data_IF_993017992559
#
_entry.id   IF_993017992559
#
_cell.length_a   1.000
_cell.length_b   1.000
_cell.length_c   1.000
_cell.angle_alpha   90.00
_cell.angle_beta   90.00
_cell.angle_gamma   90.00
#
_symmetry.space_group_name_H-M   'P 1'
#
loop_
_entity.id
_entity.type
_entity.pdbx_description
1 polymer ?
#
# COMPACT_ATOMS: atom_id res chain seq x y z
N UNK A 1 5.18 -35.24 4.51
CA UNK A 1 5.52 -33.87 4.46
C UNK A 1 4.47 -32.86 3.91
N UNK A 2 3.78 -32.50 5.29
CA UNK A 2 2.46 -31.46 4.85
C UNK A 2 2.76 -30.26 4.45
N UNK A 3 2.32 -30.12 2.77
CA UNK A 3 2.68 -28.96 2.63
C UNK A 3 2.15 -27.64 3.53
N UNK A 4 3.23 -27.18 4.18
CA UNK A 4 2.71 -25.86 5.04
C UNK A 4 1.55 -25.00 3.28
N UNK A 5 0.61 -24.46 3.96
CA UNK A 5 -0.34 -23.85 2.66
C UNK A 5 0.65 -22.31 3.43
N UNK A 6 0.04 -21.64 2.09
CA UNK A 6 0.87 -20.25 2.11
C UNK A 6 0.31 -19.42 3.29
N UNK A 7 -1.00 -19.47 3.97
CA UNK A 7 -1.16 -18.49 5.04
C UNK A 7 -0.21 -19.22 6.53
N UNK A 8 0.51 -20.38 6.11
CA UNK A 8 1.71 -20.52 7.59
C UNK A 8 2.66 -19.74 7.47
N UNK A 9 3.07 -19.09 6.48
CA UNK A 9 4.20 -18.03 6.29
C UNK A 9 3.96 -16.76 6.01
N UNK A 10 2.80 -16.38 5.39
CA UNK A 10 2.37 -15.22 4.78
C UNK A 10 1.31 -14.61 5.50
N UNK A 11 0.43 -13.51 6.47
CA UNK A 11 -0.43 -12.79 6.54
C UNK A 11 -1.41 -12.85 5.44
N UNK A 12 -2.43 -13.03 5.79
CA UNK A 12 -3.85 -13.07 5.59
C UNK A 12 -4.11 -11.49 4.84
N UNK A 13 -4.30 -11.28 3.41
CA UNK A 13 -4.51 -10.22 3.05
C UNK A 13 -5.55 -9.20 3.69
N UNK A 14 -5.66 -8.11 4.20
CA UNK A 14 -6.74 -7.15 4.92
C UNK A 14 -8.03 -6.83 3.83
N UNK A 15 -9.22 -6.62 4.40
CA UNK A 15 -10.31 -6.22 3.29
C UNK A 15 -10.40 -4.89 3.14
N UNK A 16 -9.43 -3.94 4.03
CA UNK A 16 -9.29 -2.66 4.43
C UNK A 16 -8.12 -2.23 4.89
N UNK A 17 -8.16 -1.03 3.63
CA UNK A 17 -6.54 -0.09 4.22
C UNK A 17 -7.17 1.16 4.56
N UNK A 18 -6.54 1.91 5.36
CA UNK A 18 -6.68 2.84 6.21
C UNK A 18 -5.44 4.19 5.30
N UNK A 19 -5.96 5.74 5.42
CA UNK A 19 -4.55 7.20 5.29
C UNK A 19 -5.68 7.58 6.10
N UNK A 20 -4.36 8.55 6.43
CA UNK A 20 -4.75 9.86 7.26
C UNK A 20 -4.49 11.13 5.99
N UNK A 21 -5.17 11.97 5.87
CA UNK A 21 -5.08 13.38 4.33
C UNK A 21 -5.11 14.36 5.73
N UNK A 22 -3.93 15.17 5.70
CA UNK A 22 -3.70 15.84 6.93
C UNK A 22 -3.41 17.37 6.32
N UNK A 23 -4.10 18.56 6.70
CA UNK A 23 -4.42 19.63 6.12
C UNK A 23 -4.01 20.84 7.23
N UNK A 24 -3.50 22.23 6.90
CA UNK A 24 -3.53 23.65 7.83
C UNK A 24 -4.51 24.19 8.04
N UNK A 25 -5.45 23.65 7.46
CA UNK A 25 -7.11 24.01 7.44
C UNK A 25 -8.15 23.02 6.65
N UNK A 26 -9.54 23.29 7.24
CA UNK A 26 -10.67 22.99 6.43
C UNK A 26 -10.79 23.13 5.40
N UNK A 27 -11.22 22.20 4.50
CA UNK A 27 -11.17 22.14 2.81
C UNK A 27 -12.92 21.86 2.67
N UNK A 28 -13.05 22.28 1.23
CA UNK A 28 -14.62 21.89 0.81
C UNK A 28 -14.31 20.62 -0.03
N UNK A 29 -14.64 19.29 0.78
CA UNK A 29 -14.46 17.85 0.19
C UNK A 29 -15.02 17.77 -0.66
N UNK A 30 -15.98 17.75 -0.85
CA UNK A 30 -17.05 18.32 -2.47
C UNK A 30 -16.43 18.06 -3.54
N UNK A 31 -15.79 19.30 -3.38
CA UNK A 31 -15.41 19.86 -4.56
C UNK A 31 -13.94 19.03 -4.67
N UNK A 32 -13.31 18.71 -3.48
CA UNK A 32 -12.13 18.14 -3.70
C UNK A 32 -12.41 16.53 -4.29
N UNK A 33 -13.11 15.99 -3.44
CA UNK A 33 -13.36 14.40 -4.37
C UNK A 33 -14.19 14.78 -5.76
N UNK A 34 -14.79 15.52 -6.14
CA UNK A 34 -15.27 16.34 -7.51
C UNK A 34 -14.11 16.24 -8.93
N UNK A 35 -13.02 16.44 -8.30
CA UNK A 35 -12.04 16.43 -8.97
C UNK A 35 -11.66 14.79 -9.08
N UNK A 36 -12.00 14.21 -8.45
CA UNK A 36 -11.11 12.47 -8.98
C UNK A 36 -11.07 12.08 -10.11
N UNK A 37 -13.15 12.75 -10.35
CA UNK A 37 -13.42 12.36 -12.50
C UNK A 37 -12.40 13.41 -13.52
N UNK A 38 -12.28 14.17 -12.74
CA UNK A 38 -11.63 15.03 -13.81
C UNK A 38 -10.05 14.13 -14.17
N UNK A 39 -9.43 14.29 -12.89
CA UNK A 39 -8.15 14.06 -13.04
C UNK A 39 -7.88 12.67 -14.23
N UNK A 40 -8.72 11.26 -13.04
CA UNK A 40 -8.56 10.00 -13.62
C UNK A 40 -9.51 9.83 -14.76
N UNK A 41 -10.15 10.60 -15.22
CA UNK A 41 -11.48 10.13 -15.99
C UNK A 41 -12.34 9.35 -15.55
N UNK A 42 -12.86 9.14 -14.71
CA UNK A 42 -13.73 8.17 -13.50
C UNK A 42 -14.88 8.66 -13.33
N UNK A 43 -16.06 7.97 -12.75
CA UNK A 43 -17.28 8.09 -12.99
C UNK A 43 -17.32 7.75 -11.19
N UNK A 44 -17.47 8.07 -10.37
CA UNK A 44 -17.91 8.46 -9.05
C UNK A 44 -19.45 8.62 -8.67
N UNK A 45 -20.25 8.17 -7.89
CA UNK A 45 -21.63 8.77 -7.50
C UNK A 45 -21.72 8.92 -5.59
N UNK A 46 -20.95 10.09 -5.32
CA UNK A 46 -20.84 10.11 -4.23
C UNK A 46 -22.03 10.78 -3.54
N UNK A 47 -22.22 10.47 -2.26
CA UNK A 47 -23.07 10.57 -1.28
C UNK A 47 -22.73 10.52 0.12
N UNK A 48 -23.62 11.65 1.00
CA UNK A 48 -23.53 11.70 2.57
C UNK A 48 -24.47 10.77 3.08
N UNK A 49 -23.48 9.92 3.80
CA UNK A 49 -24.75 9.04 4.86
C UNK A 49 -24.50 9.05 6.55
N UNK A 50 -24.86 8.42 6.74
CA UNK A 50 -24.90 8.25 8.53
C UNK A 50 -24.98 10.02 8.87
N UNK A 51 -25.91 10.89 9.32
CA UNK A 51 -26.37 12.01 9.23
C UNK A 51 -25.33 13.35 9.06
N UNK A 52 -24.85 12.84 7.86
CA UNK A 52 -23.57 13.77 7.22
C UNK A 52 -22.65 13.87 7.91
N UNK A 53 -21.65 12.65 8.21
CA UNK A 53 -20.34 12.53 8.86
C UNK A 53 -19.73 11.48 8.35
N UNK A 54 -20.04 10.96 7.26
CA UNK A 54 -19.60 10.05 6.25
C UNK A 54 -19.66 10.41 4.80
N UNK A 55 -18.78 10.92 4.01
CA UNK A 55 -18.44 11.71 2.44
C UNK A 55 -18.52 9.57 1.92
N UNK A 56 -19.28 9.31 1.05
CA UNK A 56 -18.77 8.09 0.31
C UNK A 56 -19.38 7.35 -0.74
N UNK A 57 -18.35 6.80 -1.84
CA UNK A 57 -18.37 6.31 -3.35
C UNK A 57 -18.24 5.02 -3.37
N UNK A 58 -18.29 4.10 -4.44
CA UNK A 58 -17.64 3.04 -4.86
C UNK A 58 -17.62 3.78 -6.31
N UNK A 59 -15.93 2.70 -6.14
CA UNK A 59 -14.79 3.18 -7.73
C UNK A 59 -14.59 1.92 -7.67
N UNK A 60 -14.66 1.25 -8.71
CA UNK A 60 -13.51 -0.04 -8.67
C UNK A 60 -14.04 -1.44 -8.06
N UNK A 61 -15.26 -1.53 -7.60
CA UNK A 61 -16.20 -2.31 -6.51
C UNK A 61 -14.72 -1.79 -4.63
N UNK A 62 -14.54 -0.64 -4.83
CA UNK A 62 -14.00 -0.41 -3.70
C UNK A 62 -14.33 0.65 -3.12
N UNK A 63 -15.22 0.21 -1.97
CA UNK A 63 -16.20 1.31 -0.85
C UNK A 63 -15.22 2.37 -0.35
N UNK A 64 -14.90 3.89 -0.80
CA UNK A 64 -14.58 4.77 -0.52
C UNK A 64 -15.13 5.44 0.49
N UNK A 65 -14.74 5.58 1.95
CA UNK A 65 -15.06 6.36 3.31
C UNK A 65 -14.40 7.35 3.92
N UNK A 66 -15.14 8.92 3.27
CA UNK A 66 -14.19 9.96 4.11
C UNK A 66 -14.73 10.54 5.24
N UNK A 67 -14.65 11.18 6.51
CA UNK A 67 -14.92 11.57 7.71
C UNK A 67 -13.57 12.46 7.88
N UNK A 68 -14.37 13.88 7.77
CA UNK A 68 -13.73 14.96 8.15
C UNK A 68 -13.83 15.31 10.10
N UNK A 69 -12.56 15.95 9.83
CA UNK A 69 -11.78 16.11 11.19
C UNK A 69 -11.20 16.66 11.92
N UNK A 70 -11.99 18.08 12.66
CA UNK A 70 -11.49 19.07 12.90
C UNK A 70 -10.98 19.44 14.17
N UNK A 71 -10.04 18.49 14.16
CA UNK A 71 -8.55 18.45 15.18
C UNK A 71 -7.32 17.68 14.45
N UNK A 72 -6.41 17.92 14.98
CA UNK A 72 -5.06 17.70 15.07
C UNK A 72 -5.04 15.64 14.87
N UNK A 73 -4.70 15.23 14.42
CA UNK A 73 -4.05 13.69 14.72
C UNK A 73 -3.00 13.61 15.67
N UNK A 74 -3.26 12.38 16.58
CA UNK A 74 -2.64 11.79 17.53
C UNK A 74 -1.91 10.78 16.98
N UNK A 75 -0.39 10.54 16.84
CA UNK A 75 0.21 9.46 16.67
C UNK A 75 0.74 8.80 17.83
N UNK A 76 0.96 7.26 17.80
CA UNK A 76 1.24 6.28 18.69
C UNK A 76 2.93 6.89 19.16
N UNK A 77 3.66 7.15 17.32
CA UNK A 77 4.71 7.09 17.39
C UNK A 77 5.46 8.33 16.53
N UNK A 78 6.84 9.21 16.67
CA UNK A 78 6.46 10.26 15.86
C UNK A 78 5.93 11.52 16.02
N UNK A 79 6.06 12.71 14.83
CA UNK A 79 5.63 13.45 15.31
C UNK A 79 5.11 14.11 14.21
N UNK A 80 3.54 14.66 13.30
CA UNK A 80 3.20 15.41 12.34
C UNK A 80 3.44 16.84 12.18
N UNK A 81 4.10 17.75 11.40
CA UNK A 81 3.60 18.86 11.22
C UNK A 81 2.13 19.42 11.89
N UNK A 82 2.03 20.90 12.26
CA UNK A 82 1.16 21.12 12.75
C UNK A 82 0.15 21.59 12.23
N UNK A 83 -0.91 21.25 12.66
CA UNK A 83 -2.26 20.93 11.50
C UNK A 83 -3.54 20.89 12.52
N UNK A 84 -4.35 21.18 11.57
CA UNK A 84 -5.61 21.41 12.72
C UNK A 84 -7.00 20.69 11.96
N UNK A 85 -6.46 19.94 10.83
CA UNK A 85 -7.95 19.78 10.46
C UNK A 85 -7.21 18.64 9.07
N UNK A 86 -7.63 17.19 9.60
CA UNK A 86 -7.54 15.77 8.92
C UNK A 86 -8.80 15.26 8.54
N UNK A 87 -8.63 14.09 7.60
CA UNK A 87 -9.88 13.12 6.84
C UNK A 87 -9.08 11.95 7.40
N UNK A 88 -10.26 11.43 7.55
CA UNK A 88 -9.86 9.81 7.87
C UNK A 88 -10.42 8.88 6.88
N UNK A 89 -9.51 8.34 6.07
CA UNK A 89 -9.96 7.92 4.97
C UNK A 89 -9.76 6.21 4.95
N UNK A 90 -10.85 5.60 4.33
CA UNK A 90 -11.18 4.44 4.83
C UNK A 90 -11.07 3.19 3.08
N UNK A 91 -10.87 2.21 2.41
CA UNK A 91 -11.01 1.98 1.48
C UNK A 91 -11.03 0.66 1.82
N UNK A 92 -12.57 0.16 1.40
CA UNK A 92 -13.05 -1.05 1.95
C UNK A 92 -13.10 -1.93 0.84
N UNK A 93 -12.60 -3.12 0.07
CA UNK A 93 -12.15 -4.11 -0.55
C UNK A 93 -12.81 -5.62 -0.25
N UNK A 94 -13.96 -5.67 0.10
CA UNK A 94 -14.43 -7.45 0.42
C UNK A 94 -14.52 -7.80 -0.80
N UNK A 95 -14.30 -9.20 -0.45
CA UNK A 95 -14.31 -10.23 -1.15
C UNK A 95 -16.00 -10.31 -1.64
N UNK A 96 -16.51 -10.16 -0.62
CA UNK A 96 -18.19 -10.29 -0.72
C UNK A 96 -18.92 -9.38 -1.94
N UNK A 97 -19.85 -9.55 -2.88
CA UNK A 97 -20.19 -8.52 -3.58
C UNK A 97 -19.57 -8.08 -4.93
N UNK A 98 -18.30 -8.83 -5.10
CA UNK A 98 -17.35 -8.43 -6.18
C UNK A 98 -18.15 -8.36 -7.50
N UNK A 99 -18.26 -7.31 -8.30
CA UNK A 99 -18.10 -7.26 -9.10
C UNK A 99 -17.22 -7.05 -9.92
N UNK A 100 -17.02 -7.45 -11.09
CA UNK A 100 -16.20 -7.55 -12.29
C UNK A 100 -15.62 -6.30 -12.10
N UNK A 101 -13.94 -5.99 -11.08
CA UNK A 101 -13.06 -5.18 -11.17
C UNK A 101 -12.24 -5.27 -12.60
N UNK A 102 -12.36 -4.16 -13.01
CA UNK A 102 -11.51 -4.02 -14.28
C UNK A 102 -9.83 -3.84 -14.52
N UNK A 103 -9.24 -3.65 -12.96
CA UNK A 103 -8.08 -2.90 -12.48
C UNK A 103 -6.84 -3.98 -12.25
N UNK A 104 -7.84 -5.19 -11.51
CA UNK A 104 -6.30 -6.16 -10.81
C UNK A 104 -6.78 -7.74 -11.50
N UNK A 105 -7.04 -7.35 -12.73
CA UNK A 105 -8.14 -8.76 -13.06
C UNK A 105 -8.53 -9.65 -12.36
N UNK A 106 -9.58 -9.05 -11.65
CA UNK A 106 -10.16 -9.87 -10.60
C UNK A 106 -11.52 -10.88 -11.52
N UNK A 107 -10.68 -11.37 -11.65
CA UNK A 107 -11.58 -12.84 -12.31
C UNK A 107 -11.68 -13.99 -11.16
N UNK A 108 -13.20 -14.38 -10.68
CA UNK A 108 -12.80 -15.80 -10.22
C UNK A 108 -11.92 -16.51 -10.42
N UNK A 109 -10.43 -16.72 -9.49
CA UNK A 109 -9.96 -17.66 -9.56
C UNK A 109 -10.45 -18.50 -8.86
N UNK A 110 -9.86 -20.30 -9.51
CA UNK A 110 -10.29 -21.76 -9.07
C UNK A 110 -8.94 -22.19 -9.06
N UNK A 111 -9.16 -23.00 -7.71
CA UNK A 111 -8.22 -24.07 -7.47
C UNK A 111 -7.54 -23.75 -6.19
N UNK A 112 -6.38 -24.25 -5.85
CA UNK A 112 -5.88 -24.37 -4.27
C UNK A 112 -5.56 -22.56 -4.15
N UNK A 113 -5.72 -22.03 -2.99
CA UNK A 113 -5.57 -20.93 -2.86
C UNK A 113 -6.11 -19.06 -3.72
N UNK A 114 -7.17 -19.90 -3.96
CA UNK A 114 -7.84 -18.65 -4.77
C UNK A 114 -8.30 -17.67 -3.53
N UNK A 115 -8.94 -18.03 -3.32
CA UNK A 115 -9.40 -16.82 -1.79
C UNK A 115 -8.35 -16.15 -1.40
N UNK A 116 -7.23 -16.51 -1.02
CA UNK A 116 -6.53 -15.54 -0.87
C UNK A 116 -5.47 -14.75 -2.11
N UNK A 117 -5.73 -15.50 -3.23
CA UNK A 117 -4.90 -14.84 -4.34
C UNK A 117 -6.24 -13.30 -4.95
N UNK A 118 -7.44 -14.05 -4.72
CA UNK A 118 -8.25 -12.58 -4.81
C UNK A 118 -7.98 -11.69 -3.63
N UNK A 119 -8.25 -11.98 -2.79
CA UNK A 119 -8.11 -11.00 -1.35
C UNK A 119 -6.45 -9.98 -1.86
N UNK A 120 -5.57 -10.59 -2.02
CA UNK A 120 -4.72 -9.74 -2.85
C UNK A 120 -4.97 -8.78 -3.54
N UNK A 121 -5.36 -9.65 -4.84
CA UNK A 121 -6.25 -8.72 -5.83
C UNK A 121 -6.80 -7.03 -5.72
N UNK A 122 -7.83 -7.62 -4.75
CA UNK A 122 -8.43 -6.84 -4.05
C UNK A 122 -7.78 -5.39 -3.37
N UNK A 123 -6.74 -5.48 -3.01
CA UNK A 123 -6.17 -4.53 -1.98
C UNK A 123 -5.08 -4.38 -3.11
N UNK A 124 -4.66 -4.84 -4.29
CA UNK A 124 -4.18 -3.72 -5.20
C UNK A 124 -4.99 -2.73 -5.78
N UNK A 125 -6.36 -2.89 -6.02
CA UNK A 125 -7.68 -2.49 -6.26
C UNK A 125 -7.77 -1.30 -5.59
N UNK A 126 -7.59 -1.15 -4.17
CA UNK A 126 -8.25 -0.95 -3.25
C UNK A 126 -6.71 0.67 -2.89
N UNK A 127 -5.43 0.04 -3.28
CA UNK A 127 -4.11 0.89 -3.13
C UNK A 127 -4.15 1.34 -4.65
N UNK A 128 -4.97 1.18 -5.63
CA UNK A 128 -4.65 2.11 -6.65
C UNK A 128 -6.23 3.02 -6.71
N UNK A 129 -6.99 2.73 -5.89
CA UNK A 129 -8.22 3.88 -5.33
C UNK A 129 -7.57 4.64 -4.24
N UNK A 130 -6.89 3.95 -3.66
CA UNK A 130 -5.96 5.13 -2.59
C UNK A 130 -5.53 5.97 -3.51
N UNK A 131 -4.60 5.67 -4.38
CA UNK A 131 -3.59 6.59 -4.95
C UNK A 131 -4.33 7.80 -5.32
N UNK A 132 -5.66 7.49 -6.12
CA UNK A 132 -6.32 8.19 -7.09
C UNK A 132 -7.29 9.32 -6.33
N UNK A 133 -7.97 9.10 -5.13
CA UNK A 133 -8.39 9.66 -4.41
C UNK A 133 -7.48 10.39 -3.39
N UNK A 134 -6.17 10.01 -2.97
CA UNK A 134 -5.04 11.19 -2.31
C UNK A 134 -4.42 12.27 -3.36
N UNK A 135 -4.13 11.92 -4.21
CA UNK A 135 -3.93 12.45 -5.65
C UNK A 135 -4.83 13.96 -5.43
N UNK A 136 -6.27 13.70 -5.65
CA UNK A 136 -7.04 14.43 -5.70
C UNK A 136 -7.09 15.50 -4.61
N UNK A 137 -7.55 14.75 -3.19
CA UNK A 137 -7.48 15.33 -1.82
C UNK A 137 -6.42 16.12 -1.98
N UNK A 138 -4.99 16.01 -2.24
CA UNK A 138 -3.69 16.66 -2.26
C UNK A 138 -3.44 17.77 -2.99
N UNK A 139 -4.36 18.20 -3.90
CA UNK A 139 -4.29 19.38 -4.55
C UNK A 139 -4.81 20.57 -4.36
N UNK A 140 -5.17 20.20 -2.56
CA UNK A 140 -6.01 21.55 -2.12
C UNK A 140 -4.54 22.13 -1.24
N UNK A 141 -4.70 23.56 -1.45
CA UNK A 141 -3.56 24.91 -0.87
C UNK A 141 -3.29 24.05 0.20
N UNK A 142 -4.74 24.01 1.02
CA UNK A 142 -4.35 23.30 2.70
C UNK A 142 -3.16 22.41 2.61
N UNK A 143 -2.71 21.65 1.97
CA UNK A 143 -2.68 19.95 2.04
C UNK A 143 -1.75 20.06 2.64
N UNK A 144 -1.07 19.10 3.50
CA UNK A 144 0.08 18.75 4.13
C UNK A 144 1.06 17.38 3.35
N UNK A 145 0.17 16.68 3.51
CA UNK A 145 0.36 15.03 3.23
C UNK A 145 -0.81 14.26 3.89
N UNK A 146 0.14 13.24 2.78
CA UNK A 146 -1.17 11.69 3.65
C UNK A 146 0.06 10.98 4.70
N UNK A 147 -0.89 10.52 5.58
CA UNK A 147 -0.43 9.73 6.85
C UNK A 147 -0.59 8.29 6.27
N UNK A 148 0.46 6.99 6.37
CA UNK A 148 -0.32 5.62 6.30
C UNK A 148 0.64 5.29 7.73
N UNK A 149 0.53 4.60 8.74
CA UNK A 149 0.55 4.16 10.05
C UNK A 149 1.74 2.59 9.37
N UNK A 150 1.29 2.25 8.87
CA UNK A 150 1.97 0.89 8.45
C UNK A 150 3.29 1.26 7.67
N UNK A 151 3.13 2.05 7.08
CA UNK A 151 4.11 2.87 5.86
C UNK A 151 5.37 3.51 7.06
N UNK A 152 4.73 4.24 8.40
CA UNK A 152 5.60 5.14 8.91
C UNK A 152 6.07 6.38 8.20
N UNK A 153 5.55 6.95 7.41
CA UNK A 153 5.87 8.23 6.79
C UNK A 153 4.83 8.86 5.93
N UNK A 154 4.92 10.57 6.37
CA UNK A 154 4.00 11.51 5.33
C UNK A 154 4.33 11.67 3.77
N UNK A 155 3.54 11.22 3.07
CA UNK A 155 4.21 11.37 1.70
C UNK A 155 3.29 12.67 1.43
N UNK A 156 3.96 13.50 1.29
CA UNK A 156 3.75 15.52 1.01
C UNK A 156 2.80 15.25 -0.85
N UNK A 157 1.93 16.35 -1.12
CA UNK A 157 1.71 16.42 -2.38
C UNK A 157 2.56 15.96 -3.24
N UNK A 158 3.65 16.82 -3.36
CA UNK A 158 4.39 16.67 -5.04
C UNK A 158 4.78 15.34 -4.95
N UNK A 159 4.92 14.49 -3.88
CA UNK A 159 5.59 12.99 -4.32
C UNK A 159 4.61 12.47 -4.72
N UNK A 160 3.00 12.44 -4.20
CA UNK A 160 1.79 12.09 -4.23
C UNK A 160 1.34 12.09 -5.51
N UNK A 161 1.73 13.09 -6.24
CA UNK A 161 1.08 13.42 -7.93
C UNK A 161 1.91 12.61 -8.92
N UNK A 162 3.52 13.73 -8.15
CA UNK A 162 4.46 12.47 -9.29
C UNK A 162 4.38 10.73 -9.43
N UNK A 163 4.30 10.38 -8.19
CA UNK A 163 4.35 9.08 -8.40
C UNK A 163 3.01 8.24 -9.05
N UNK A 164 1.79 8.92 -8.54
CA UNK A 164 1.04 8.58 -8.95
C UNK A 164 0.55 8.70 -10.40
N UNK A 165 1.60 9.41 -11.12
CA UNK A 165 1.08 9.71 -12.27
C UNK A 165 1.63 8.46 -13.26
N UNK A 166 2.03 7.42 -12.50
CA UNK A 166 2.43 6.00 -13.21
C UNK A 166 1.26 5.20 -12.88
N UNK A 167 0.25 5.48 -12.77
CA UNK A 167 -0.97 4.66 -12.86
C UNK A 167 -1.50 4.87 -14.38
N UNK A 168 -1.22 6.30 -14.34
CA UNK A 168 -1.74 6.37 -16.20
C UNK A 168 -0.73 5.58 -17.36
N UNK A 169 0.22 5.47 -17.14
CA UNK A 169 0.83 4.44 -17.55
C UNK A 169 0.66 2.77 -17.17
N UNK A 170 -0.16 2.47 -16.77
CA UNK A 170 -0.54 0.81 -16.21
C UNK A 170 0.33 0.49 -15.02
N UNK A 171 1.18 1.20 -14.69
CA UNK A 171 1.98 0.90 -13.73
C UNK A 171 1.73 0.96 -12.23
N UNK A 172 2.42 0.47 -11.73
CA UNK A 172 1.90 0.73 -10.21
C UNK A 172 3.16 1.37 -9.06
N UNK A 173 2.32 2.66 -8.51
CA UNK A 173 2.91 3.89 -8.09
C UNK A 173 3.86 2.93 -6.84
N UNK A 174 4.31 1.63 -6.97
CA UNK A 174 4.97 1.34 -5.41
C UNK A 174 5.19 1.83 -4.31
N UNK A 175 6.31 2.98 -4.35
CA UNK A 175 6.37 3.57 -3.18
C UNK A 175 5.87 4.31 -2.74
N UNK A 176 4.69 4.88 -3.14
CA UNK A 176 3.58 4.71 -2.20
C UNK A 176 2.73 3.95 -1.36
N UNK A 177 2.55 2.88 -1.46
CA UNK A 177 2.04 1.66 -1.41
C UNK A 177 3.36 0.88 0.09
N UNK A 178 4.37 0.85 -0.25
CA UNK A 178 5.37 0.27 0.58
C UNK A 178 6.42 1.07 0.58
N UNK A 179 7.00 1.42 1.72
CA UNK A 179 8.24 2.15 2.17
C UNK A 179 9.54 1.04 1.85
N UNK A 180 10.29 1.75 1.56
CA UNK A 180 12.19 0.79 1.36
C UNK A 180 12.55 1.37 2.43
N UNK A 181 12.95 0.97 3.65
CA UNK A 181 13.75 2.30 4.65
C UNK A 181 15.53 1.18 4.13
N UNK A 182 16.11 1.98 4.22
CA UNK A 182 18.15 2.00 3.61
C UNK A 182 18.54 2.28 5.06
N UNK A 183 19.19 1.71 5.81
CA UNK A 183 20.38 1.76 7.00
C UNK A 183 21.96 1.81 6.61
N UNK A 184 22.23 2.85 6.90
CA UNK A 184 23.77 2.25 7.09
C UNK A 184 24.54 1.67 8.79
N UNK A 185 24.42 0.33 8.82
CA UNK A 185 24.98 -0.01 9.85
C UNK A 185 26.71 -0.33 9.58
N UNK A 186 27.32 -1.32 10.60
CA UNK A 186 28.67 -1.48 10.04
C UNK A 186 28.67 -2.15 8.28
N UNK A 187 27.62 -3.01 8.17
CA UNK A 187 26.84 -3.66 7.05
C UNK A 187 26.08 -2.45 6.17
N UNK A 188 25.76 -2.86 4.97
CA UNK A 188 23.99 -2.38 4.80
C UNK A 188 23.38 -3.08 4.97
N UNK A 189 21.70 -2.33 5.12
CA UNK A 189 20.51 -3.35 5.48
C UNK A 189 19.38 -2.58 4.85
N UNK A 190 18.41 -3.24 4.18
CA UNK A 190 17.48 -2.68 3.55
C UNK A 190 15.73 -3.37 4.44
N UNK A 191 14.86 -2.78 4.52
CA UNK A 191 13.64 -3.36 4.90
C UNK A 191 12.47 -2.78 4.16
N UNK A 192 11.22 -3.39 4.05
CA UNK A 192 10.08 -3.24 2.85
C UNK A 192 9.28 -2.96 4.34
N UNK A 193 8.54 -1.82 4.46
CA UNK A 193 6.82 -1.83 5.27
C UNK A 193 5.81 -1.72 4.22
N UNK A 194 4.42 -2.60 4.33
CA UNK A 194 3.11 -2.17 3.96
C UNK A 194 3.07 -3.15 3.21
N UNK A 195 4.08 -4.33 2.70
CA UNK A 195 3.73 -5.73 2.22
C UNK A 195 2.60 -6.27 2.70
N UNK A 196 2.44 -6.82 4.12
CA UNK A 196 1.45 -7.39 4.53
C UNK A 196 -0.27 -6.74 4.29
N UNK A 197 -0.18 -5.46 3.89
CA UNK A 197 -1.35 -5.32 3.03
C UNK A 197 -1.84 -5.75 1.70
N UNK A 198 -0.44 -6.54 1.03
CA UNK A 198 -1.02 -7.55 -0.08
C UNK A 198 -0.98 -8.93 0.61
N UNK A 199 -0.58 -9.40 1.62
CA UNK A 199 -1.00 -10.37 2.21
C UNK A 199 0.62 -11.37 1.78
N UNK A 200 1.65 -10.29 2.02
CA UNK A 200 3.11 -10.92 1.76
C UNK A 200 3.27 -10.20 3.40
N UNK A 201 4.93 -11.45 4.03
CA UNK A 201 5.54 -11.04 4.60
C UNK A 201 6.58 -9.98 3.86
N UNK A 202 7.08 -9.11 4.86
CA UNK A 202 7.64 -7.72 4.68
C UNK A 202 9.08 -8.37 4.28
N UNK A 203 9.80 -7.32 3.56
CA UNK A 203 11.58 -8.15 3.14
C UNK A 203 12.23 -7.28 3.79
N UNK A 204 13.52 -8.27 4.23
CA UNK A 204 14.37 -7.93 4.89
C UNK A 204 15.65 -7.97 4.07
N UNK A 205 16.93 -7.45 4.27
CA UNK A 205 18.33 -7.77 4.29
C UNK A 205 19.16 -6.94 4.70
N UNK A 206 19.68 -8.18 5.91
CA UNK A 206 20.82 -7.57 6.30
C UNK A 206 22.49 -8.04 6.70
N UNK A 207 23.27 -7.44 6.53
CA UNK A 207 24.87 -7.88 6.53
C UNK A 207 25.43 -7.45 5.52
N UNK A 208 24.59 -6.75 4.27
CA UNK A 208 25.05 -7.07 2.92
C UNK A 208 25.78 -5.99 2.74
N UNK A 209 26.92 -6.67 1.89
CA UNK A 209 28.01 -5.86 0.97
C UNK A 209 28.08 -4.98 0.33
N UNK A 210 26.46 -5.10 -0.61
CA UNK A 210 26.17 -4.50 -1.80
C UNK A 210 25.87 -2.76 -1.53
N UNK A 211 25.86 -1.86 -2.41
CA UNK A 211 25.13 -0.71 -2.10
C UNK A 211 24.18 -0.72 -1.64
N UNK A 212 23.38 0.76 -0.91
CA UNK A 212 22.43 0.76 -0.89
C UNK A 212 21.39 1.16 -1.90
N UNK A 213 21.85 2.07 -2.91
CA UNK A 213 21.15 1.72 -4.42
C UNK A 213 20.09 0.63 -4.28
N UNK A 214 21.76 -0.63 -4.87
CA UNK A 214 21.25 -1.92 -4.71
C UNK A 214 20.12 -2.66 -3.99
N UNK A 215 20.39 -2.35 -2.73
CA UNK A 215 19.63 -3.15 -1.96
C UNK A 215 18.26 -2.36 -2.10
N UNK A 216 17.52 -1.54 -2.38
CA UNK A 216 16.87 -0.67 -2.23
C UNK A 216 15.98 -1.18 -4.06
N UNK A 217 17.12 -0.96 -5.07
CA UNK A 217 16.39 -1.31 -6.40
C UNK A 217 16.06 -2.63 -6.31
N UNK A 218 16.67 -3.70 -5.41
CA UNK A 218 16.34 -5.35 -5.07
C UNK A 218 14.74 -5.31 -4.41
N UNK A 219 14.92 -4.72 -3.04
CA UNK A 219 13.71 -4.75 -2.23
C UNK A 219 12.73 -4.19 -3.39
N UNK A 220 12.76 -3.33 -4.43
CA UNK A 220 11.74 -2.26 -5.12
C UNK A 220 11.19 -3.81 -6.14
N UNK A 221 11.83 -4.36 -6.68
CA UNK A 221 11.79 -5.41 -7.71
C UNK A 221 11.24 -6.34 -7.51
N UNK A 222 11.41 -6.72 -6.19
CA UNK A 222 10.74 -8.30 -5.46
C UNK A 222 9.49 -7.97 -5.06
N UNK A 223 9.49 -6.62 -4.74
CA UNK A 223 8.43 -6.01 -4.13
C UNK A 223 7.54 -5.81 -5.40
N UNK A 224 7.66 -5.07 -6.03
CA UNK A 224 7.01 -5.15 -7.44
C UNK A 224 6.54 -6.64 -7.97
N UNK A 225 7.49 -7.20 -8.22
CA UNK A 225 6.59 -8.71 -8.55
C UNK A 225 5.50 -9.37 -7.76
N UNK A 226 6.02 -9.18 -6.35
CA UNK A 226 5.10 -10.24 -5.60
C UNK A 226 3.72 -9.11 -5.42
N UNK A 227 3.83 -7.99 -5.42
CA UNK A 227 2.27 -7.04 -5.10
C UNK A 227 1.70 -7.21 -6.98
N UNK A 228 2.64 -7.14 -7.83
CA UNK A 228 1.73 -7.10 -9.14
C UNK A 228 1.23 -8.76 -9.93
N UNK A 229 1.96 -9.28 -8.94
CA UNK A 229 2.02 -11.06 -9.90
C UNK A 229 0.82 -12.25 -8.51
N UNK A 230 0.90 -13.11 -9.17
CA UNK A 230 -0.03 -14.43 -8.27
C UNK A 230 1.36 -15.43 -7.67
N UNK A 231 2.53 -14.83 -7.50
CA UNK A 231 3.70 -15.70 -6.58
C UNK A 231 3.89 -15.18 -4.94
N UNK A 232 4.54 -16.46 -4.80
CA UNK A 232 4.43 -16.11 -3.09
C UNK A 232 6.01 -16.81 -2.80
N UNK A 233 6.78 -16.21 -1.86
CA UNK A 233 8.05 -15.91 -1.38
C UNK A 233 7.59 -17.18 -0.05
N UNK A 234 8.63 -18.89 -0.31
CA UNK A 234 8.20 -19.19 0.10
C UNK A 234 10.19 -19.68 0.97
N UNK A 235 9.93 -19.56 2.32
CA UNK A 235 11.60 -20.33 2.54
C UNK A 235 11.87 -21.11 2.33
N UNK A 236 13.35 -21.74 1.88
CA UNK A 236 13.89 -22.13 1.15
C UNK A 236 13.46 -22.66 -0.53
N UNK A 237 13.20 -21.39 -0.82
CA UNK A 237 12.72 -21.05 -2.10
C UNK A 237 14.17 -19.95 -2.52
N UNK A 238 14.09 -19.32 -3.85
CA UNK A 238 15.52 -18.28 -4.74
C UNK A 238 14.62 -17.38 -5.41
N UNK A 239 15.10 -16.13 -5.80
CA UNK A 239 14.62 -15.56 -6.41
C UNK A 239 15.46 -15.15 -7.31
N UNK A 240 15.39 -15.25 -8.81
CA UNK A 240 16.24 -14.63 -9.93
C UNK A 240 16.22 -13.24 -9.79
N UNK A 241 17.49 -12.95 -9.37
CA UNK A 241 17.79 -11.57 -9.47
C UNK A 241 18.56 -10.95 -10.86
N UNK A 242 19.15 -12.21 -11.35
CA UNK A 242 19.90 -12.00 -13.02
C UNK A 242 19.72 -13.68 -13.53
N UNK A 243 19.68 -13.86 -14.67
CA UNK A 243 19.71 -14.93 -15.40
C UNK A 243 20.96 -15.71 -15.02
N UNK A 244 21.59 -15.41 -13.86
CA UNK A 244 22.77 -16.19 -13.57
C UNK A 244 22.52 -16.12 -11.60
N UNK A 245 22.20 -15.13 -11.51
CA UNK A 245 22.23 -14.81 -9.54
C UNK A 245 20.47 -15.73 -9.38
N UNK A 246 20.77 -16.50 -8.15
CA UNK A 246 19.62 -16.19 -7.32
C UNK A 246 19.96 -16.11 -5.82
N UNK A 247 18.96 -15.66 -5.41
CA UNK A 247 19.01 -14.91 -4.20
C UNK A 247 18.30 -16.34 -2.74
N UNK A 248 18.73 -16.86 -1.81
CA UNK A 248 18.15 -17.34 -1.00
C UNK A 248 17.19 -16.67 -0.33
N UNK A 249 16.10 -17.25 0.25
CA UNK A 249 15.04 -16.53 0.64
C UNK A 249 14.73 -17.70 2.27
N UNK A 250 14.60 -16.71 2.81
CA UNK A 250 14.43 -17.62 4.48
C UNK A 250 13.12 -16.95 5.09
N UNK A 251 12.71 -17.48 5.76
CA UNK A 251 12.24 -16.25 7.70
C UNK A 251 12.53 -16.54 8.20
N UNK A 252 12.29 -14.78 8.99
CA UNK A 252 13.05 -14.47 9.84
C UNK A 252 12.71 -13.52 10.82
N UNK A 253 13.47 -13.15 12.35
CA UNK A 253 12.24 -12.15 13.02
C UNK A 253 13.22 -11.13 12.64
N UNK A 254 12.72 -9.70 12.26
CA UNK A 254 13.32 -8.37 12.00
C UNK A 254 14.29 -7.53 13.47
N UNK A 255 15.21 -7.48 13.38
CA UNK A 255 16.01 -7.05 14.36
C UNK A 255 15.55 -5.48 14.59
N UNK A 256 14.82 -4.83 14.15
CA UNK A 256 14.78 -3.51 13.49
C UNK A 256 13.33 -3.58 14.54
N UNK A 257 12.59 -4.52 14.70
CA UNK A 257 11.24 -3.89 15.40
C UNK A 257 10.47 -5.47 15.68
N UNK A 258 10.94 -6.65 15.60
CA UNK A 258 10.84 -7.61 16.00
C UNK A 258 9.55 -8.77 15.26
N UNK A 259 9.36 -7.98 14.22
CA UNK A 259 8.01 -8.19 13.39
C UNK A 259 8.85 -9.85 12.23
N UNK A 260 7.67 -10.58 12.04
CA UNK A 260 8.48 -11.42 10.99
C UNK A 260 8.52 -11.14 9.91
N UNK A 261 9.42 -10.90 9.01
CA UNK A 261 9.97 -11.00 7.71
C UNK A 261 10.57 -11.99 6.93
N UNK A 262 10.64 -11.89 5.45
CA UNK A 262 11.04 -12.58 4.33
C UNK A 262 12.88 -11.98 4.47
N UNK A 263 13.41 -13.12 4.85
CA UNK A 263 14.88 -12.64 4.92
C UNK A 263 15.38 -12.74 3.48
N UNK A 264 16.56 -11.81 2.94
CA UNK A 264 16.75 -12.47 1.51
C UNK A 264 18.05 -12.10 1.66
N UNK A 265 19.12 -13.05 1.48
CA UNK A 265 20.56 -13.06 1.29
C UNK A 265 21.13 -12.74 0.35
N UNK A 266 21.43 -11.41 0.10
CA UNK A 266 21.74 -10.74 -1.04
C UNK A 266 23.34 -9.38 -0.56
#
# INVERSE_FOLDING_TARGET
MEQLGISAVHPTAPEMLTAVAIYRAPIDLEAAVARISQIWAVDIAPEWVNDNQIYTFRLQGVQVLISAVNRPVVLQRGQLPAHEFHLALSFYAPLDGLAEGTLAEEKPLEGPNSTELMRRHRMVSASIVYTQVVDALLREEAAIGVYRDELGVLHPPHMVAKVGEALTRGQIPLPLWVNVRIGDGETNRGRTLGLPIFGHLDLEIVESTRSLKELFETLNAVSNYIVTGDAYLLPGQTVGFTPTDTLEISQDVSLSDGASVIRIDF
#
